data_IF_178580655036
#
_entry.id   IF_178580655036
#
_cell.length_a   1.000
_cell.length_b   1.000
_cell.length_c   1.000
_cell.angle_alpha   90.00
_cell.angle_beta   90.00
_cell.angle_gamma   90.00
#
_symmetry.space_group_name_H-M   'P 1'
#
loop_
_entity.id
_entity.type
_entity.pdbx_description
1 polymer ?
#
# COMPACT_ATOMS: atom_id res chain seq x y z
N UNK A 1 37.30 21.30 42.75
CA UNK A 1 36.83 20.10 42.37
C UNK A 1 35.24 20.23 41.54
N UNK A 2 35.39 19.39 40.19
CA UNK A 2 34.68 19.65 39.21
C UNK A 2 33.15 19.09 39.76
N UNK A 3 31.98 19.49 39.07
CA UNK A 3 30.97 18.75 38.90
C UNK A 3 30.93 18.94 36.98
N UNK A 4 31.14 17.96 36.38
CA UNK A 4 30.76 17.74 34.74
C UNK A 4 29.50 17.14 34.95
N UNK A 5 28.88 17.89 34.17
CA UNK A 5 27.09 17.52 34.13
C UNK A 5 27.33 16.93 32.73
N UNK A 6 27.37 15.31 33.07
CA UNK A 6 27.47 14.39 31.63
C UNK A 6 25.82 14.09 31.78
N UNK A 7 25.50 15.34 30.39
CA UNK A 7 23.78 15.31 29.74
C UNK A 7 24.63 14.21 28.75
N UNK A 8 23.37 12.87 29.31
CA UNK A 8 23.76 11.33 28.62
C UNK A 8 22.05 11.83 27.49
N UNK A 9 22.64 12.27 26.46
CA UNK A 9 21.76 11.75 25.61
C UNK A 9 21.72 9.88 25.11
N UNK A 10 20.67 9.68 25.98
CA UNK A 10 19.85 8.37 25.50
C UNK A 10 19.27 8.91 24.19
N UNK A 11 19.80 8.69 23.19
CA UNK A 11 19.05 8.37 22.04
C UNK A 11 17.73 7.98 21.92
N UNK A 12 16.45 7.97 22.21
CA UNK A 12 15.67 7.12 22.11
C UNK A 12 15.50 6.54 21.06
N UNK A 13 16.26 5.37 20.72
CA UNK A 13 15.79 4.12 19.66
C UNK A 13 14.53 3.47 19.72
N UNK A 14 13.42 4.05 19.24
CA UNK A 14 12.31 3.67 18.89
C UNK A 14 12.44 2.59 18.30
N UNK A 15 12.54 1.53 18.91
CA UNK A 15 12.55 -0.07 18.42
C UNK A 15 11.09 -0.31 17.81
N UNK A 16 11.33 -0.54 16.52
CA UNK A 16 9.85 -0.99 16.31
C UNK A 16 9.08 -2.34 17.25
N UNK A 17 8.42 -2.06 17.54
CA UNK A 17 7.69 -2.92 18.72
C UNK A 17 7.32 -4.04 17.78
N UNK A 18 7.74 -4.91 17.01
CA UNK A 18 6.77 -5.30 16.01
C UNK A 18 7.45 -6.79 16.13
N UNK A 19 6.33 -7.94 16.58
CA UNK A 19 7.15 -9.68 16.26
C UNK A 19 6.88 -10.04 15.39
N UNK A 20 8.26 -10.94 15.30
CA UNK A 20 8.41 -11.20 13.81
C UNK A 20 9.22 -12.91 13.91
N UNK A 21 8.68 -13.62 13.22
CA UNK A 21 8.81 -15.12 13.26
C UNK A 21 10.54 -15.61 12.47
N UNK A 22 10.80 -15.04 11.68
CA UNK A 22 11.81 -15.54 10.70
C UNK A 22 12.62 -14.26 11.22
N UNK A 23 14.51 -14.28 10.18
CA UNK A 23 15.36 -13.82 10.08
C UNK A 23 14.78 -12.34 9.72
N UNK A 24 15.14 -11.47 10.46
CA UNK A 24 14.90 -9.83 10.22
C UNK A 24 15.93 -9.11 9.56
N UNK A 25 15.86 -8.46 8.47
CA UNK A 25 16.72 -7.60 7.80
C UNK A 25 16.70 -6.10 8.44
N UNK A 26 17.77 -5.84 8.42
CA UNK A 26 18.28 -4.18 9.49
C UNK A 26 18.75 -3.12 8.72
N UNK A 27 18.70 -1.93 8.31
CA UNK A 27 19.47 -1.22 8.11
C UNK A 27 20.53 -0.99 8.97
N UNK A 28 21.88 0.45 8.64
CA UNK A 28 22.79 0.23 9.44
C UNK A 28 22.31 1.32 10.36
N UNK A 29 21.69 1.83 10.49
CA UNK A 29 20.52 2.52 11.69
C UNK A 29 20.29 1.76 12.81
N UNK A 30 19.91 0.52 12.45
CA UNK A 30 19.32 -0.46 13.72
C UNK A 30 18.05 -0.81 13.24
N UNK A 31 17.45 0.08 12.36
CA UNK A 31 15.88 -0.35 12.62
C UNK A 31 15.59 -1.58 11.34
N UNK A 32 14.47 -1.76 11.42
CA UNK A 32 14.07 -3.37 10.21
C UNK A 32 13.88 -2.57 9.52
N UNK A 33 14.68 -3.68 8.36
CA UNK A 33 14.52 -3.26 6.74
C UNK A 33 13.08 -3.83 6.75
N UNK A 34 12.98 -5.47 6.70
CA UNK A 34 11.54 -6.38 6.48
C UNK A 34 11.91 -7.15 7.46
N UNK A 35 10.58 -7.61 7.91
CA UNK A 35 10.32 -8.66 8.52
C UNK A 35 9.21 -9.55 8.12
N UNK A 36 9.15 -10.98 8.76
CA UNK A 36 7.47 -11.70 8.68
C UNK A 36 6.63 -11.42 9.68
N UNK A 37 5.72 -10.85 9.93
CA UNK A 37 5.36 -11.15 10.84
C UNK A 37 4.98 -12.58 12.06
N UNK A 38 4.85 -12.74 12.81
CA UNK A 38 4.80 -14.10 13.55
C UNK A 38 2.96 -14.31 14.18
N UNK A 39 2.89 -12.93 14.44
CA UNK A 39 1.28 -12.60 14.69
C UNK A 39 0.22 -12.29 14.36
N UNK A 40 -1.32 -11.90 14.28
CA UNK A 40 -1.42 -10.59 13.59
C UNK A 40 -1.13 -9.17 14.34
N UNK A 41 -0.56 -8.36 13.63
CA UNK A 41 -0.52 -7.27 14.47
C UNK A 41 -1.03 -5.79 13.94
N UNK A 42 -1.07 -5.05 14.34
CA UNK A 42 -1.55 -3.45 13.82
C UNK A 42 -0.45 -2.70 13.41
N UNK A 43 -0.52 -2.12 12.22
CA UNK A 43 1.11 -1.34 11.95
C UNK A 43 0.08 -0.17 11.15
N UNK A 44 0.31 1.22 11.33
CA UNK A 44 -0.22 2.08 10.99
C UNK A 44 -1.72 2.07 10.66
N UNK A 45 -2.41 1.59 11.75
CA UNK A 45 -3.98 1.39 12.52
C UNK A 45 -4.39 0.74 11.28
N UNK A 46 -3.62 -0.58 10.49
CA UNK A 46 -4.23 -1.72 9.63
C UNK A 46 -4.00 -2.96 10.38
N UNK A 47 -5.09 -3.81 10.73
CA UNK A 47 -4.48 -5.56 10.68
C UNK A 47 -4.06 -5.95 9.58
N UNK A 48 -2.82 -6.47 10.19
CA UNK A 48 -2.69 -7.47 9.21
C UNK A 48 -2.01 -8.68 9.92
N UNK A 49 -2.41 -9.87 9.24
CA UNK A 49 -2.50 -11.27 9.31
C UNK A 49 -0.93 -11.51 9.71
N UNK A 50 -0.59 -12.85 10.43
CA UNK A 50 0.44 -13.52 10.76
C UNK A 50 1.05 -13.75 9.31
N UNK A 51 2.25 -14.00 8.98
CA UNK A 51 3.05 -14.80 7.98
C UNK A 51 3.15 -13.39 6.66
N UNK A 52 2.75 -12.15 7.11
CA UNK A 52 2.36 -10.54 6.48
C UNK A 52 4.47 -10.57 6.32
N UNK A 53 5.01 -10.16 5.52
CA UNK A 53 6.35 -9.69 5.29
C UNK A 53 6.17 -7.86 5.23
N UNK A 54 6.25 -7.30 5.93
CA UNK A 54 6.49 -6.09 6.56
C UNK A 54 7.80 -5.69 6.28
N UNK A 55 7.66 -4.18 5.39
CA UNK A 55 8.71 -3.32 5.12
C UNK A 55 8.82 -2.00 6.08
N UNK A 56 9.95 -1.19 6.10
CA UNK A 56 9.74 -0.01 6.99
C UNK A 56 10.90 0.51 6.35
N UNK A 57 10.98 2.06 5.67
CA UNK A 57 12.23 2.92 5.73
C UNK A 57 13.03 2.87 6.61
N UNK A 58 13.95 3.54 6.27
CA UNK A 58 15.81 3.54 7.11
C UNK A 58 15.32 4.39 8.14
N UNK A 59 14.14 5.24 8.13
CA UNK A 59 13.67 6.03 9.37
C UNK A 59 12.71 5.40 10.55
N UNK A 60 12.79 4.06 10.09
CA UNK A 60 11.17 3.30 10.69
C UNK A 60 10.20 3.00 10.38
N UNK A 61 9.62 4.22 9.07
CA UNK A 61 8.09 4.15 8.81
C UNK A 61 7.79 2.57 7.55
N UNK A 62 6.73 2.21 8.62
CA UNK A 62 6.19 1.37 7.64
C UNK A 62 5.36 2.12 6.63
N UNK A 63 5.76 1.44 5.41
CA UNK A 63 5.25 1.94 4.24
C UNK A 63 5.23 0.99 2.80
N UNK A 64 5.15 -0.32 3.09
CA UNK A 64 4.50 -1.73 2.15
C UNK A 64 4.81 -2.97 3.07
N UNK A 65 3.83 -3.83 2.54
CA UNK A 65 4.20 -5.36 2.66
C UNK A 65 3.16 -6.49 1.61
N UNK A 66 4.05 -7.50 1.79
CA UNK A 66 3.49 -8.74 1.16
C UNK A 66 2.36 -9.26 2.44
N UNK A 67 1.40 -9.16 1.69
CA UNK A 67 0.11 -9.92 2.54
C UNK A 67 0.25 -11.30 2.48
N UNK A 68 -0.01 -12.10 3.50
CA UNK A 68 -0.08 -13.40 3.26
C UNK A 68 -1.36 -13.80 2.77
N UNK A 69 -2.63 -13.62 2.92
CA UNK A 69 -3.53 -14.00 2.68
C UNK A 69 -4.45 -12.57 1.65
N UNK A 70 -5.49 -12.35 1.37
CA UNK A 70 -6.85 -11.45 0.93
C UNK A 70 -6.86 -10.81 2.45
N UNK A 71 -6.73 -9.65 2.26
CA UNK A 71 -6.75 -8.63 3.32
C UNK A 71 -7.47 -7.47 3.41
N UNK A 72 -8.66 -6.88 4.18
CA UNK A 72 -9.14 -5.98 4.09
C UNK A 72 -8.62 -4.81 4.87
N UNK A 73 -8.43 -4.07 3.88
CA UNK A 73 -7.16 -2.75 3.86
C UNK A 73 -8.19 -1.22 3.95
N UNK A 74 -8.66 -0.44 4.56
CA UNK A 74 -9.56 0.80 4.47
C UNK A 74 -10.77 0.26 3.86
N UNK A 75 -11.18 -0.95 3.84
CA UNK A 75 -12.36 -1.00 3.03
C UNK A 75 -12.29 -1.97 1.99
N UNK A 76 -11.05 -2.37 1.94
CA UNK A 76 -10.53 -2.84 0.01
C UNK A 76 -10.25 -3.62 0.63
N UNK A 77 -10.69 -5.04 0.04
CA UNK A 77 -10.36 -6.50 -0.35
C UNK A 77 -8.59 -6.55 -1.32
N UNK A 78 -7.85 -6.09 -0.29
CA UNK A 78 -5.99 -6.54 -1.26
C UNK A 78 -5.96 -7.61 -1.62
N UNK A 79 -5.46 -8.10 -2.53
CA UNK A 79 -4.86 -9.26 -3.09
C UNK A 79 -4.11 -9.62 -1.82
N UNK A 80 -3.84 -11.04 -1.69
CA UNK A 80 -2.66 -11.55 -0.55
C UNK A 80 -2.15 -12.68 -1.23
N UNK A 81 -1.31 -13.87 -1.02
CA UNK A 81 -1.03 -14.66 -1.32
C UNK A 81 0.45 -14.76 -1.11
N UNK A 82 1.33 -14.35 -0.20
CA UNK A 82 2.60 -13.93 -0.25
C UNK A 82 3.66 -13.06 -0.98
N UNK A 83 4.50 -13.10 -1.53
CA UNK A 83 5.66 -12.13 -2.37
C UNK A 83 4.90 -11.28 -3.62
N UNK A 84 3.74 -12.18 -4.02
CA UNK A 84 3.24 -11.84 -5.63
C UNK A 84 2.40 -10.49 -5.44
N UNK A 85 2.30 -9.52 -4.70
CA UNK A 85 1.34 -8.62 -4.52
C UNK A 85 1.87 -7.52 -3.18
N UNK A 86 2.28 -6.86 -3.45
CA UNK A 86 2.54 -5.37 -3.11
C UNK A 86 1.60 -4.35 -2.85
N UNK A 87 1.57 -4.80 -1.13
CA UNK A 87 0.28 -3.40 -1.14
C UNK A 87 1.40 -2.00 -0.41
N UNK A 88 1.05 -1.08 -0.25
CA UNK A 88 1.61 0.02 -0.42
C UNK A 88 0.73 1.21 0.58
N UNK A 89 1.59 1.84 1.52
CA UNK A 89 0.85 3.04 2.20
C UNK A 89 1.54 4.44 2.12
N UNK A 90 1.10 4.99 2.26
CA UNK A 90 1.78 6.40 2.54
C UNK A 90 2.11 6.81 4.01
N UNK A 91 2.93 7.40 4.23
CA UNK A 91 3.51 8.01 5.52
C UNK A 91 2.36 7.81 6.62
N UNK A 92 0.91 8.81 6.23
CA UNK A 92 -0.27 9.37 7.37
C UNK A 92 -0.64 7.52 7.53
N UNK A 93 -0.23 6.15 6.78
CA UNK A 93 -0.84 5.49 7.03
C UNK A 93 -2.15 4.92 5.83
N UNK A 94 -2.58 5.79 5.14
CA UNK A 94 -3.48 5.51 3.75
C UNK A 94 -3.01 5.13 2.90
N UNK A 95 -3.80 4.04 2.19
CA UNK A 95 -3.50 3.05 1.15
C UNK A 95 -3.26 3.79 0.22
N UNK A 96 -1.84 3.42 -0.64
CA UNK A 96 -1.08 4.33 -1.34
C UNK A 96 -1.61 2.89 -2.86
N UNK A 97 -1.45 1.85 -2.90
CA UNK A 97 -1.33 0.95 -3.83
C UNK A 97 -2.20 -0.34 -3.21
N UNK A 98 -3.00 -0.96 -3.71
CA UNK A 98 -3.95 -1.83 -3.89
C UNK A 98 -4.11 -3.02 -4.98
N UNK A 99 -3.97 -4.55 -4.74
CA UNK A 99 -4.20 -5.10 -5.99
C UNK A 99 -5.84 -5.56 -5.37
N UNK A 100 -6.51 -5.19 -6.16
CA UNK A 100 -8.08 -5.65 -5.97
C UNK A 100 -8.38 -6.96 -5.71
N UNK A 101 -8.64 -7.88 -5.32
CA UNK A 101 -9.11 -9.19 -5.02
C UNK A 101 -10.45 -9.46 -5.62
N UNK A 102 -11.69 -8.33 -5.67
CA UNK A 102 -12.71 -8.73 -6.41
C UNK A 102 -12.78 -7.35 -7.18
N UNK A 103 -14.02 -6.97 -7.80
CA UNK A 103 -14.40 -5.74 -7.99
C UNK A 103 -15.09 -5.20 -7.83
N UNK A 104 -14.33 -3.48 -7.58
CA UNK A 104 -15.08 -2.79 -6.19
C UNK A 104 -15.77 -1.69 -7.05
N UNK A 105 -16.69 -0.83 -6.19
CA UNK A 105 -17.26 0.46 -6.50
C UNK A 105 -16.36 1.44 -5.57
N UNK A 106 -15.80 2.19 -6.24
CA UNK A 106 -14.62 3.11 -5.08
C UNK A 106 -15.25 4.56 -5.56
N UNK A 107 -15.43 5.52 -4.46
CA UNK A 107 -16.10 6.66 -5.02
C UNK A 107 -16.91 6.74 -6.45
N UNK A 108 -17.77 6.00 -6.46
CA UNK A 108 -18.93 5.33 -7.75
C UNK A 108 -18.17 5.14 -9.17
N UNK A 109 -16.80 5.05 -8.81
CA UNK A 109 -16.11 4.63 -9.74
C UNK A 109 -15.99 2.52 -9.73
N UNK A 110 -16.32 1.69 -10.87
CA UNK A 110 -16.34 0.15 -11.21
C UNK A 110 -14.69 -0.16 -11.63
N UNK A 111 -14.40 -0.35 -10.03
CA UNK A 111 -12.56 -0.63 -10.39
C UNK A 111 -12.58 -2.30 -10.49
N UNK A 112 -11.90 -2.61 -11.68
CA UNK A 112 -11.36 -4.05 -11.98
C UNK A 112 -10.63 -4.20 -10.67
N UNK A 113 -10.69 -5.73 -10.21
CA UNK A 113 -9.84 -6.95 -9.38
C UNK A 113 -8.47 -7.29 -10.38
N UNK A 114 -7.73 -7.04 -9.75
CA UNK A 114 -6.15 -7.90 -10.53
C UNK A 114 -6.41 -8.17 -11.73
N UNK A 115 -5.82 -8.66 -12.70
CA UNK A 115 -5.83 -9.57 -14.34
C UNK A 115 -3.90 -9.36 -13.90
N UNK A 116 -3.67 -10.54 -14.18
CA UNK A 116 -2.19 -11.39 -14.50
C UNK A 116 -2.08 -10.38 -15.61
N UNK A 117 -2.65 -10.62 -16.50
CA UNK A 117 -1.87 -10.60 -18.43
C UNK A 117 -2.33 -8.84 -18.25
N UNK A 118 -2.87 -8.01 -17.09
CA UNK A 118 -2.70 -6.36 -17.01
C UNK A 118 -1.13 -6.06 -16.55
N UNK A 119 -0.54 -6.79 -16.22
CA UNK A 119 0.58 -7.10 -15.05
C UNK A 119 1.64 -7.19 -16.23
N UNK A 120 1.71 -8.02 -16.89
CA UNK A 120 2.61 -8.70 -18.13
C UNK A 120 3.01 -7.78 -19.28
N UNK A 121 2.02 -6.85 -19.71
CA UNK A 121 2.09 -5.72 -20.32
C UNK A 121 1.71 -4.28 -20.40
N UNK A 122 2.93 -3.87 -19.03
CA UNK A 122 2.79 -2.34 -18.76
C UNK A 122 3.62 -1.41 -19.49
N UNK A 123 4.16 -2.24 -20.23
CA UNK A 123 4.91 -1.34 -21.32
C UNK A 123 4.07 -0.94 -22.61
N UNK A 124 3.37 -1.78 -23.05
CA UNK A 124 2.58 -1.56 -24.07
C UNK A 124 1.23 -0.79 -23.83
N UNK A 125 0.59 -0.94 -22.56
CA UNK A 125 -0.51 -0.23 -22.84
C UNK A 125 -0.63 0.80 -21.40
N UNK A 126 0.38 1.09 -20.54
CA UNK A 126 0.41 2.28 -19.57
C UNK A 126 -0.41 1.38 -18.28
N UNK A 127 -0.82 0.29 -18.20
CA UNK A 127 -1.47 -0.18 -17.11
C UNK A 127 -0.96 -1.21 -16.34
N UNK A 128 -1.58 -1.15 -15.18
CA UNK A 128 -0.55 -1.81 -14.23
C UNK A 128 -0.96 -2.93 -13.50
N UNK A 129 -2.92 -2.80 -13.52
CA UNK A 129 -3.30 -3.90 -12.93
C UNK A 129 -3.63 -3.49 -11.44
N UNK A 130 -2.94 -2.41 -11.00
CA UNK A 130 -3.05 -2.11 -9.33
C UNK A 130 -4.34 -0.91 -9.61
N UNK A 131 -5.18 -0.94 -8.33
CA UNK A 131 -5.45 0.42 -7.94
C UNK A 131 -4.75 1.19 -6.69
N UNK A 132 -4.78 2.61 -6.70
CA UNK A 132 -3.87 3.52 -6.19
C UNK A 132 -4.81 4.59 -5.74
N UNK A 133 -4.17 5.23 -5.08
CA UNK A 133 -4.61 6.25 -3.69
C UNK A 133 -3.55 7.04 -3.93
N UNK A 134 -4.66 8.72 -3.45
CA UNK A 134 -3.75 10.06 -3.06
C UNK A 134 -3.45 9.74 -1.69
N UNK A 135 -3.31 10.48 -0.62
CA UNK A 135 -2.60 10.30 0.94
C UNK A 135 -4.06 10.93 1.59
N UNK A 136 -4.94 11.85 0.61
CA UNK A 136 -6.01 11.97 1.20
C UNK A 136 -7.48 10.88 1.12
N UNK A 137 -6.73 9.88 0.21
CA UNK A 137 -7.57 8.63 0.05
C UNK A 137 -8.40 8.99 -1.11
N UNK A 138 -8.26 9.91 -1.57
CA UNK A 138 -8.66 9.75 -3.44
C UNK A 138 -8.59 8.75 -3.66
N UNK A 139 -9.56 8.17 -4.70
CA UNK A 139 -8.71 7.35 -5.88
C UNK A 139 -8.04 8.50 -7.07
N UNK A 140 -6.81 7.64 -7.55
CA UNK A 140 -5.85 7.98 -8.45
C UNK A 140 -5.90 7.66 -9.12
N UNK A 141 -6.23 5.99 -9.31
CA UNK A 141 -6.02 5.46 -10.31
C UNK A 141 -6.86 3.89 -10.38
N UNK A 142 -7.93 3.29 -11.42
CA UNK A 142 -7.55 2.30 -11.37
C UNK A 142 -8.20 1.77 -13.31
N UNK A 143 -8.21 0.64 -13.34
CA UNK A 143 -8.58 0.03 -14.00
C UNK A 143 -10.11 -0.52 -14.59
N UNK A 144 -11.04 -0.47 -15.04
CA UNK A 144 -13.17 -0.25 -14.93
C UNK A 144 -13.16 -1.71 -14.71
N UNK A 145 -13.76 -2.62 -14.33
CA UNK A 145 -14.91 -3.04 -14.54
C UNK A 145 -15.65 -3.72 -15.20
N UNK A 146 -16.64 -2.57 -15.62
CA UNK A 146 -18.12 -1.90 -16.83
C UNK A 146 -17.44 -0.81 -17.16
N UNK A 147 -18.52 -0.88 -18.25
CA UNK A 147 -18.35 0.65 -19.16
C UNK A 147 -19.40 1.31 -17.65
N UNK A 148 -18.99 2.93 -18.30
CA UNK A 148 -19.51 3.86 -17.35
C UNK A 148 -19.40 5.02 -17.95
N UNK A 149 -20.30 6.34 -17.62
CA UNK A 149 -20.24 7.32 -18.37
C UNK A 149 -19.73 8.60 -16.79
N UNK A 150 -18.32 9.17 -16.89
CA UNK A 150 -17.48 9.63 -15.74
C UNK A 150 -17.55 10.70 -16.38
N UNK A 151 -17.94 12.00 -15.61
CA UNK A 151 -17.91 13.86 -16.17
C UNK A 151 -18.35 13.79 -17.82
N UNK A 152 -19.73 13.18 -18.43
CA UNK A 152 -20.68 12.93 -19.17
C UNK A 152 -19.44 12.30 -20.64
N UNK A 153 -18.58 11.71 -20.21
CA UNK A 153 -17.84 10.85 -21.28
C UNK A 153 -17.60 9.31 -20.53
N UNK A 154 -18.04 8.75 -22.06
CA UNK A 154 -18.29 7.40 -21.81
C UNK A 154 -16.95 6.45 -22.03
N UNK A 155 -16.92 5.89 -21.10
CA UNK A 155 -15.81 4.86 -20.67
C UNK A 155 -16.01 3.08 -21.32
N UNK A 156 -15.24 2.27 -21.51
CA UNK A 156 -15.41 0.90 -21.61
C UNK A 156 -14.98 -0.12 -20.60
N UNK A 157 -15.27 -1.21 -20.53
CA UNK A 157 -14.36 -2.17 -19.45
C UNK A 157 -12.92 -2.16 -20.08
N UNK A 158 -12.11 -1.99 -19.17
CA UNK A 158 -10.64 -2.26 -18.70
C UNK A 158 -9.87 -0.71 -19.19
N UNK A 159 -11.01 0.39 -19.64
CA UNK A 159 -10.13 1.71 -19.78
C UNK A 159 -9.35 2.19 -18.68
N UNK A 160 -8.42 2.69 -18.38
CA UNK A 160 -7.73 2.98 -16.99
C UNK A 160 -7.85 4.60 -17.04
N UNK A 161 -8.42 4.60 -15.94
CA UNK A 161 -8.82 6.19 -15.53
C UNK A 161 -8.10 6.34 -14.79
N UNK A 162 -8.20 7.71 -14.79
CA UNK A 162 -6.82 8.74 -13.35
C UNK A 162 -7.14 9.63 -13.01
N UNK A 163 -7.57 10.32 -11.53
CA UNK A 163 -7.95 11.49 -11.10
C UNK A 163 -7.37 11.94 -10.45
N UNK A 164 -7.14 13.31 -10.57
CA UNK A 164 -6.30 14.27 -9.35
C UNK A 164 -6.45 14.15 -8.05
N UNK A 165 -5.90 14.81 -6.84
CA UNK A 165 -6.34 14.57 -5.43
C UNK A 165 -7.49 15.01 -5.30
N UNK A 166 -8.01 16.13 -5.74
CA UNK A 166 -9.62 16.96 -5.81
C UNK A 166 -10.70 15.41 -6.28
N UNK A 167 -10.28 14.63 -7.01
CA UNK A 167 -11.46 13.47 -7.14
C UNK A 167 -11.90 13.87 -8.80
N UNK A 168 -11.24 14.80 -9.17
CA UNK A 168 -11.19 15.15 -11.10
C UNK A 168 -10.63 14.26 -12.18
N UNK A 169 -11.25 13.91 -12.82
CA UNK A 169 -10.86 12.71 -14.36
C UNK A 169 -9.58 13.82 -14.56
N UNK A 170 -8.59 12.94 -14.75
CA UNK A 170 -7.25 13.54 -16.04
C UNK A 170 -7.62 13.13 -17.04
N UNK A 171 -7.90 13.87 -18.25
CA UNK A 171 -7.66 13.47 -19.33
C UNK A 171 -6.37 13.50 -20.12
N UNK A 172 -5.94 12.48 -20.64
CA UNK A 172 -4.66 12.20 -21.10
C UNK A 172 -5.08 12.95 -22.65
N UNK A 173 -4.35 14.58 -23.23
CA UNK A 173 -4.22 14.33 -24.41
C UNK A 173 -3.68 13.20 -24.98
#
# INVERSE_FOLDING_TARGET
>A
MKLLNILVFMSLVWAQDVLCSNKIEYYQSGNIEFCTLSSEDTLSGQPLPEGTGVHFTKEGVFNWCFLEQDTRIQEHLCRGGGHDFMTAFHPNGQLRTAWLAVDEVIQDIPCSKFRFLSAVFVGIHGKTGQTSFYENGQLRYCELSKKIIIEGKPYRKRDAVRFNSDGKLIVRQ
#
